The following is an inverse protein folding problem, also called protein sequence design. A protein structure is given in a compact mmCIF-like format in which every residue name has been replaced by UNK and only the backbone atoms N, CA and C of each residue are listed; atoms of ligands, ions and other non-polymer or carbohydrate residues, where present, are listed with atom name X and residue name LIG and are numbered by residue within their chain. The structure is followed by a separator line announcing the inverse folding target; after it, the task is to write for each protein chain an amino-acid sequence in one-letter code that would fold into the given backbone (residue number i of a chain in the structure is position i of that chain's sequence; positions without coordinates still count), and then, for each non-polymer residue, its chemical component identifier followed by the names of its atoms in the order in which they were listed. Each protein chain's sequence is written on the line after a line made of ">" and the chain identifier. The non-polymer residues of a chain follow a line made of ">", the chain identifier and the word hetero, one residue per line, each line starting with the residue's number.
data_IF_449941184679
#
_entry.id   IF_449941184679
#
_cell.length_a   1.000
_cell.length_b   1.000
_cell.length_c   1.000
_cell.angle_alpha   90.00
_cell.angle_beta   90.00
_cell.angle_gamma   90.00
#
_symmetry.space_group_name_H-M   'P 1'
#
loop_
_entity.id
_entity.type
_entity.pdbx_description
1 polymer ?
#
# COMPACT_ATOMS: atom_id res chain seq x y z
N UNK A 1 -0.20 4.33 -0.60
CA UNK A 1 -0.50 4.69 1.09
C UNK A 1 0.54 5.53 1.94
N UNK A 2 1.78 5.30 2.23
CA UNK A 2 2.44 6.48 3.20
C UNK A 2 2.21 7.79 3.32
N UNK A 3 1.96 8.28 2.18
CA UNK A 3 1.35 10.08 2.18
C UNK A 3 -0.27 9.68 2.56
N UNK A 4 -0.71 9.24 2.12
CA UNK A 4 -2.23 8.61 2.83
C UNK A 4 -2.14 9.08 4.26
N UNK A 5 -1.40 7.85 5.16
CA UNK A 5 -1.65 7.55 6.32
C UNK A 5 -1.04 8.97 7.31
N UNK A 6 0.05 9.59 6.23
CA UNK A 6 1.14 10.96 6.52
C UNK A 6 -0.34 11.96 6.92
N UNK A 7 -1.06 12.28 5.87
CA UNK A 7 -1.94 13.13 5.67
C UNK A 7 -2.98 12.84 6.66
N UNK A 8 -2.99 11.68 6.94
CA UNK A 8 -4.55 11.33 7.95
C UNK A 8 -4.35 11.86 9.44
N UNK A 9 -2.97 11.71 9.50
CA UNK A 9 -2.04 12.13 10.80
C UNK A 9 -1.96 13.48 11.25
N UNK A 10 -1.55 14.13 9.93
CA UNK A 10 -1.75 15.64 10.33
C UNK A 10 -3.11 15.94 10.15
N UNK A 11 -4.23 15.45 9.63
CA UNK A 11 -5.49 16.17 9.98
C UNK A 11 -6.06 15.39 11.21
N UNK A 12 -5.89 14.55 11.72
CA UNK A 12 -6.36 13.93 13.21
C UNK A 12 -5.41 14.02 13.87
N UNK A 13 -4.39 14.63 14.77
CA UNK A 13 -3.74 14.53 15.43
C UNK A 13 -4.60 13.13 16.76
N UNK A 14 -3.38 12.05 16.76
CA UNK A 14 -3.90 11.04 17.85
C UNK A 14 -4.98 9.84 17.09
N UNK A 15 -5.34 9.98 15.55
CA UNK A 15 -6.31 8.90 15.15
C UNK A 15 -5.23 7.86 15.18
N UNK A 16 -6.09 7.02 15.25
CA UNK A 16 -5.57 4.97 15.30
C UNK A 16 -5.15 5.10 13.96
N UNK A 17 -4.11 4.60 13.24
CA UNK A 17 -4.10 4.22 12.31
C UNK A 17 -4.19 2.64 12.05
N UNK A 18 -4.87 2.00 10.80
CA UNK A 18 -4.56 0.88 10.78
C UNK A 18 -4.37 0.48 8.96
N UNK A 19 -3.47 -0.43 9.11
CA UNK A 19 -3.19 -0.31 7.95
C UNK A 19 -3.19 -1.54 7.42
N UNK A 20 -4.29 -2.06 5.74
CA UNK A 20 -4.39 -2.89 5.08
C UNK A 20 -4.63 -3.27 4.09
N UNK A 21 -3.74 -4.61 3.29
CA UNK A 21 -3.57 -5.26 2.08
C UNK A 21 -3.79 -6.24 1.47
N UNK A 22 -4.10 -6.35 0.36
CA UNK A 22 -4.51 -7.63 -0.36
C UNK A 22 -3.25 -7.86 -1.52
N UNK A 23 -2.85 -8.93 -1.66
CA UNK A 23 -1.76 -9.13 -2.62
C UNK A 23 -0.11 -8.16 -2.60
N UNK A 24 -0.18 -7.66 -3.87
CA UNK A 24 0.59 -6.55 -4.05
C UNK A 24 0.23 -5.65 -2.66
N UNK A 25 -0.95 -5.50 -2.25
CA UNK A 25 -1.33 -4.16 -1.33
C UNK A 25 -0.58 -4.16 0.16
N UNK A 26 -0.29 -6.00 0.27
CA UNK A 26 0.60 -6.12 1.40
C UNK A 26 1.81 -5.93 1.34
N UNK A 27 2.34 -5.72 0.22
CA UNK A 27 4.07 -5.42 0.40
C UNK A 27 3.71 -3.69 0.61
N UNK A 28 2.83 -3.31 0.01
CA UNK A 28 2.66 -2.08 0.00
C UNK A 28 2.06 -1.55 1.54
N UNK A 29 1.49 -2.23 2.43
CA UNK A 29 1.19 -2.40 3.95
C UNK A 29 2.59 -2.33 4.61
N UNK A 30 3.74 -3.51 4.06
CA UNK A 30 5.39 -3.34 4.93
C UNK A 30 5.96 -2.08 4.32
N UNK A 31 6.14 -1.71 3.11
CA UNK A 31 6.88 -0.62 2.82
C UNK A 31 6.28 0.50 3.64
N UNK A 32 4.90 0.79 3.45
CA UNK A 32 4.55 2.32 4.29
C UNK A 32 4.46 2.03 5.99
N UNK A 33 4.72 1.24 6.08
CA UNK A 33 5.10 0.90 7.77
C UNK A 33 6.50 1.19 7.81
N UNK A 34 7.37 0.55 7.54
CA UNK A 34 9.20 1.26 7.26
C UNK A 34 8.87 2.73 6.96
N UNK A 35 8.28 3.29 5.73
CA UNK A 35 8.82 4.68 5.15
C UNK A 35 7.79 5.62 6.46
N UNK A 36 6.74 5.40 7.41
CA UNK A 36 6.72 5.64 7.93
C UNK A 36 7.21 6.71 9.15
N UNK A 37 8.55 5.99 9.55
CA UNK A 37 9.28 6.18 10.56
C UNK A 37 8.63 6.40 11.66
N UNK A 38 9.15 7.74 12.56
CA UNK A 38 9.03 8.09 13.53
C UNK A 38 6.81 8.16 13.84
N UNK A 39 6.62 8.19 12.47
CA UNK A 39 4.69 7.97 13.01
C UNK A 39 4.44 6.08 12.45
N UNK A 40 4.98 5.38 12.77
CA UNK A 40 4.96 4.28 12.69
C UNK A 40 4.19 3.11 13.90
N UNK A 41 4.46 4.16 15.26
CA UNK A 41 3.97 4.30 16.15
C UNK A 41 2.37 4.47 16.52
N UNK A 42 2.25 5.16 15.31
CA UNK A 42 -0.01 5.23 14.88
C UNK A 42 0.04 4.07 14.61
N UNK A 43 0.25 3.12 14.24
CA UNK A 43 -0.20 2.26 13.70
C UNK A 43 -0.51 1.03 14.18
N UNK A 44 -2.01 1.39 14.75
CA UNK A 44 -2.63 0.48 16.08
C UNK A 44 -2.37 -1.10 15.83
N UNK A 45 -2.79 -1.58 14.00
CA UNK A 45 -3.46 -2.64 13.75
C UNK A 45 -2.64 -2.81 12.06
N UNK A 46 -2.17 -3.67 12.01
CA UNK A 46 -1.71 -4.30 10.14
C UNK A 46 -2.51 -5.48 10.13
N UNK A 47 -3.63 -5.39 8.95
CA UNK A 47 -3.78 -7.35 8.79
C UNK A 47 -4.30 -6.75 6.72
N UNK A 48 -2.99 -8.34 6.63
CA UNK A 48 -2.86 -8.42 5.14
C UNK A 48 -3.96 -9.65 4.57
N UNK A 49 -3.82 -10.21 3.24
CA UNK A 49 -4.80 -11.22 2.45
C UNK A 49 -3.55 -11.50 1.30
N UNK A 50 -3.24 -12.56 1.13
CA UNK A 50 -1.96 -13.11 0.21
C UNK A 50 -1.18 -12.76 0.61
N UNK A 51 -0.53 -12.62 1.53
CA UNK A 51 0.66 -11.54 1.98
C UNK A 51 2.09 -12.09 1.07
N UNK A 52 2.72 -11.10 0.06
CA UNK A 52 4.09 -12.33 0.00
C UNK A 52 4.97 -11.59 0.74
N UNK A 53 4.92 -11.23 1.46
CA UNK A 53 6.26 -11.09 3.12
C UNK A 53 5.17 -11.16 4.21
N UNK A 54 4.49 -12.69 3.98
CA UNK A 54 4.04 -12.73 4.97
C UNK A 54 4.79 -13.63 6.79
N UNK A 55 6.08 -13.75 6.06
CA UNK A 55 7.26 -14.20 6.93
C UNK A 55 7.75 -13.00 7.81
N UNK A 56 7.15 -11.41 7.58
CA UNK A 56 7.93 -10.60 7.88
C UNK A 56 6.92 -9.56 8.38
N UNK A 57 7.14 -8.70 9.88
CA UNK A 57 6.54 -8.22 10.46
C UNK A 57 6.49 -6.61 9.35
N UNK A 58 5.57 -6.14 9.68
CA UNK A 58 5.44 -4.55 9.27
C UNK A 58 6.70 -3.75 10.29
N UNK A 59 7.01 -2.85 9.96
CA UNK A 59 8.40 -1.93 10.75
C UNK A 59 7.11 -0.99 11.79
N UNK A 60 7.52 -1.08 13.45
CA UNK A 60 7.22 -0.93 14.49
C UNK A 60 4.94 -1.85 14.49
N UNK A 61 5.05 -2.45 13.87
CA UNK A 61 3.79 -2.77 14.46
C UNK A 61 3.86 -4.40 14.73
N UNK A 62 3.45 -4.42 16.38
CA UNK A 62 3.95 -5.97 17.10
C UNK A 62 3.55 -7.20 16.31
N UNK A 63 4.20 -8.42 16.99
CA UNK A 63 3.77 -9.80 16.73
C UNK A 63 1.78 -9.97 17.06
N UNK A 64 1.60 -9.22 18.11
CA UNK A 64 0.24 -9.10 18.26
C UNK A 64 -0.58 -8.37 17.69
N UNK A 65 -0.23 -7.02 17.14
CA UNK A 65 -0.78 -6.28 16.32
C UNK A 65 -0.84 -6.08 14.87
N UNK A 66 -0.85 -7.30 14.20
CA UNK A 66 -0.26 -8.12 13.10
C UNK A 66 -0.74 -9.37 12.82
N UNK A 67 -1.55 -9.22 11.65
CA UNK A 67 -2.32 -10.72 11.50
C UNK A 67 -2.57 -10.72 9.56
N UNK A 68 -2.00 -12.01 9.19
CA UNK A 68 -2.38 -12.01 7.84
C UNK A 68 -2.83 -13.26 7.35
N UNK A 69 -3.61 -13.16 6.03
CA UNK A 69 -4.25 -14.40 5.69
C UNK A 69 -4.05 -14.77 4.59
N UNK A 70 -3.32 -16.10 4.90
CA UNK A 70 -2.77 -16.65 3.56
C UNK A 70 -3.50 -18.18 3.11
N UNK A 71 -4.33 -18.29 1.99
CA UNK A 71 -5.12 -19.41 2.07
C UNK A 71 -4.31 -20.33 1.60
N UNK A 72 -4.91 -21.82 1.83
CA UNK A 72 -4.22 -22.99 1.31
C UNK A 72 -3.63 -22.90 -0.30
N UNK A 73 -2.59 -23.45 -1.01
CA UNK A 73 -2.53 -22.92 -2.09
C UNK A 73 -2.75 -22.00 -2.54
N UNK A 74 -2.61 -20.45 -2.28
CA UNK A 74 -2.26 -19.41 -2.97
C UNK A 74 -0.68 -19.36 -2.51
N UNK A 75 -0.23 -19.29 -4.31
CA UNK A 75 1.28 -19.37 -4.56
C UNK A 75 1.55 -18.34 -4.46
N UNK A 76 0.82 -16.47 -4.11
CA UNK A 76 1.69 -15.76 -4.01
C UNK A 76 2.99 -15.49 -2.26
N UNK A 77 1.70 -16.17 -1.19
CA UNK A 77 2.10 -16.26 -0.11
C UNK A 77 3.15 -16.96 0.13
N UNK A 78 3.59 -18.05 -1.27
CA UNK A 78 4.38 -19.16 -0.79
C UNK A 78 4.05 -20.33 -0.06
N UNK A 79 4.52 -21.18 -0.71
CA UNK A 79 4.25 -23.13 0.23
C UNK A 79 4.91 -22.85 1.37
N UNK A 80 6.31 -22.10 1.94
CA UNK A 80 6.74 -22.41 3.44
C UNK A 80 7.09 -21.41 4.07
N UNK A 81 7.37 -21.59 5.13
CA UNK A 81 8.04 -19.98 5.92
C UNK A 81 6.66 -20.06 7.36
N UNK A 82 7.24 -19.73 8.78
CA UNK A 82 5.89 -19.30 9.26
C UNK A 82 5.61 -17.75 9.51
N UNK A 83 4.11 -17.79 9.92
CA UNK A 83 3.52 -16.43 9.63
C UNK A 83 4.19 -15.37 11.01
N UNK A 84 4.46 -14.08 10.40
CA UNK A 84 5.24 -13.12 11.59
C UNK A 84 4.20 -12.66 12.35
N UNK A 85 2.93 -12.98 12.54
CA UNK A 85 1.75 -12.19 13.05
C UNK A 85 1.12 -13.20 13.85
N UNK A 86 0.32 -12.90 15.08
CA UNK A 86 0.16 -13.67 16.26
C UNK A 86 -1.17 -14.85 15.17
N UNK A 87 -0.77 -15.65 15.68
CA UNK A 87 -1.84 -17.12 15.51
C UNK A 87 -1.78 -17.56 13.82
N UNK A 88 -0.39 -17.29 13.67
CA UNK A 88 -0.17 -17.56 12.09
C UNK A 88 -0.65 -16.81 11.16
N UNK A 89 -0.90 -17.42 10.08
CA UNK A 89 -2.04 -17.03 8.41
C UNK A 89 -2.99 -18.23 8.28
N UNK A 90 -3.21 -18.53 8.92
CA UNK A 90 -4.85 -18.96 8.56
C UNK A 90 -5.54 -18.82 7.85
N UNK A 91 -5.96 -18.88 6.62
CA UNK A 91 -7.48 -18.37 6.27
C UNK A 91 -8.13 -19.55 6.06
N UNK A 92 -9.84 -18.77 6.02
CA UNK A 92 -11.03 -19.95 5.83
C UNK A 92 -11.20 -20.01 3.84
N UNK A 93 -10.43 -19.38 3.57
CA UNK A 93 -10.46 -19.30 1.84
C UNK A 93 -10.07 -20.72 1.29
N UNK A 94 -10.63 -21.32 0.54
CA UNK A 94 -11.00 -22.63 -0.31
C UNK A 94 -10.15 -22.31 -1.35
N UNK A 95 -10.69 -21.42 -2.28
CA UNK A 95 -9.95 -20.49 -3.10
C UNK A 95 -8.71 -20.04 -3.95
N UNK A 96 -8.11 -20.60 -2.81
CA UNK A 96 -6.56 -19.80 -2.89
C UNK A 96 -6.58 -18.35 -2.40
N UNK A 97 -5.73 -17.58 -3.59
CA UNK A 97 -5.45 -15.88 -3.71
C UNK A 97 -6.80 -15.14 -4.04
N UNK A 98 -8.02 -16.06 -4.34
CA UNK A 98 -8.94 -15.30 -4.54
C UNK A 98 -10.22 -15.10 -3.60
N UNK A 99 -10.44 -16.29 -2.45
CA UNK A 99 -11.47 -16.58 -1.61
C UNK A 99 -10.96 -15.68 -0.09
N UNK A 100 -10.20 -14.70 -0.18
CA UNK A 100 -10.53 -14.20 1.06
C UNK A 100 -11.61 -13.09 1.42
N UNK A 101 -12.40 -13.19 0.86
CA UNK A 101 -13.69 -12.73 0.88
C UNK A 101 -14.16 -13.72 2.52
N UNK A 102 -13.65 -14.75 2.41
CA UNK A 102 -14.11 -15.25 3.79
C UNK A 102 -13.79 -15.54 5.35
N UNK A 103 -12.35 -14.02 5.12
CA UNK A 103 -11.71 -13.89 6.50
C UNK A 103 -12.22 -12.42 6.86
N UNK A 104 -12.74 -11.82 6.15
CA UNK A 104 -13.35 -10.25 6.30
C UNK A 104 -13.85 -10.10 7.49
N UNK A 105 -14.57 -11.35 8.54
CA UNK A 105 -15.33 -11.27 9.22
C UNK A 105 -14.40 -11.58 10.90
N UNK A 106 -13.51 -12.32 10.45
CA UNK A 106 -12.16 -12.57 11.33
C UNK A 106 -11.33 -11.59 11.40
N UNK A 107 -10.95 -10.43 10.14
CA UNK A 107 -10.43 -9.31 9.66
C UNK A 107 -10.81 -8.64 10.69
N UNK A 108 -11.61 -8.22 10.80
CA UNK A 108 -12.55 -7.22 11.30
C UNK A 108 -12.71 -7.53 13.14
N UNK A 109 -12.94 -8.56 13.61
CA UNK A 109 -12.90 -9.03 14.47
C UNK A 109 -11.70 -8.75 15.52
N UNK A 110 -10.38 -9.33 14.50
CA UNK A 110 -8.73 -9.03 15.55
C UNK A 110 -8.75 -7.44 15.30
N UNK A 111 -9.11 -6.47 14.36
CA UNK A 111 -8.83 -4.88 14.54
C UNK A 111 -9.36 -4.51 15.43
N UNK A 112 -10.67 -5.01 15.89
CA UNK A 112 -11.32 -4.38 17.14
C UNK A 112 -10.62 -4.67 18.39
N UNK A 113 -10.08 -6.18 18.68
CA UNK A 113 -9.93 -6.37 19.31
C UNK A 113 -8.64 -5.91 20.07
N UNK A 114 -7.95 -5.55 19.16
CA UNK A 114 -6.26 -4.42 19.13
C UNK A 114 -6.85 -3.02 19.52
N UNK A 115 -7.61 -2.56 18.50
CA UNK A 115 -7.75 -0.86 18.92
C UNK A 115 -8.77 -0.84 20.19
N UNK A 116 -9.47 -1.70 20.81
CA UNK A 116 -10.38 -1.94 22.13
C UNK A 116 -9.02 -2.27 22.81
N UNK A 117 -8.51 -2.69 23.23
CA UNK A 117 -7.15 -3.21 23.80
C UNK A 117 -5.74 -2.19 23.95
N UNK A 118 -6.03 -1.61 22.74
CA UNK A 118 -5.02 -0.31 22.93
C UNK A 118 -5.94 0.69 23.79
N UNK A 119 -5.49 0.86 24.97
CA UNK A 119 -5.80 1.76 26.33
C UNK A 119 -5.37 3.37 25.42
N UNK A 120 -6.75 3.65 25.05
CA UNK A 120 -7.04 4.75 23.96
C UNK A 120 -6.49 6.46 25.13
N UNK A 121 -5.83 7.04 24.62
CA UNK A 121 -5.75 8.33 24.58
C UNK A 121 -6.65 9.33 23.74
N UNK A 122 -8.32 9.59 23.83
CA UNK A 122 -9.14 9.97 23.72
C UNK A 122 -9.07 10.23 22.27
N UNK A 123 -10.29 10.27 21.59
CA UNK A 123 -11.09 10.77 20.85
C UNK A 123 -12.11 10.37 19.70
N UNK A 124 -13.36 9.55 20.53
CA UNK A 124 -14.72 9.14 19.65
C UNK A 124 -14.94 10.34 18.26
N UNK A 125 -13.77 10.30 17.31
CA UNK A 125 -14.66 9.78 16.17
C UNK A 125 -15.49 8.79 15.50
N UNK A 126 -17.01 8.69 15.60
CA UNK A 126 -18.03 7.72 15.13
C UNK A 126 -18.29 8.14 13.34
N UNK A 127 -17.17 7.46 12.79
CA UNK A 127 -17.43 7.60 11.30
C UNK A 127 -18.41 6.34 11.20
N UNK A 128 -18.99 6.69 10.70
CA UNK A 128 -20.49 5.67 10.45
C UNK A 128 -20.38 5.48 8.54
N UNK A 129 -19.27 4.46 8.06
CA UNK A 129 -19.60 4.03 6.70
C UNK A 129 -20.56 3.33 6.44
N UNK A 130 -21.58 3.92 5.87
CA UNK A 130 -22.78 3.30 5.31
C UNK A 130 -22.31 2.36 4.35
N UNK A 131 -23.10 1.14 4.04
CA UNK A 131 -22.76 0.34 2.95
C UNK A 131 -23.55 0.54 1.41
N UNK A 132 -22.80 1.43 0.71
CA UNK A 132 -23.43 1.42 -0.49
C UNK A 132 -23.62 0.19 -1.60
N UNK A 133 -24.67 -0.58 -1.11
CA UNK A 133 -24.69 -1.60 -2.22
C UNK A 133 -25.25 -1.14 -3.68
N UNK A 134 -24.01 -1.29 -4.09
CA UNK A 134 -24.17 -1.31 -5.96
C UNK A 134 -23.35 -2.38 -6.35
N UNK A 135 -24.76 -3.46 -6.59
CA UNK A 135 -24.35 -5.16 -8.21
C UNK A 135 -25.72 -3.78 -8.89
N UNK A 136 -24.45 -3.71 -9.95
CA UNK A 136 -25.31 -3.26 -11.42
C UNK A 136 -24.64 -4.24 -12.17
N UNK A 137 -25.87 -4.98 -12.89
CA UNK A 137 -25.96 -5.66 -13.90
C UNK A 137 -25.14 -5.95 -15.06
N UNK A 138 -24.34 -7.24 -15.09
CA UNK A 138 -23.45 -7.25 -17.00
C UNK A 138 -25.11 -7.45 -17.64
N UNK A 139 -25.02 -5.92 -18.17
CA UNK A 139 -25.99 -6.56 -19.41
C UNK A 139 -25.27 -7.00 -20.58
N UNK A 140 -25.32 -8.40 -21.12
CA UNK A 140 -25.03 -8.91 -22.45
C UNK A 140 -25.67 -7.69 -23.95
N UNK A 141 -24.75 -7.59 -24.55
CA UNK A 141 -25.30 -6.86 -26.09
C UNK A 141 -24.17 -7.65 -27.26
N UNK A 142 -24.99 -8.67 -27.61
CA UNK A 142 -24.59 -9.25 -29.02
C UNK A 142 -25.13 -8.12 -29.96
N UNK A 143 -24.26 -7.63 -30.56
CA UNK A 143 -24.27 -6.85 -31.84
C UNK A 143 -23.70 -7.85 -32.93
N UNK A 144 -24.97 -7.82 -34.09
CA UNK A 144 -24.81 -8.22 -35.53
C UNK A 144 -25.18 -7.26 -36.46
N UNK A 145 -24.18 -6.96 -37.32
CA UNK A 145 -23.98 -6.91 -38.15
C UNK A 145 -23.95 -5.19 -39.05
N UNK A 146 -22.70 -5.53 -40.03
CA UNK A 146 -22.69 -4.80 -41.27
C UNK A 146 -22.41 -3.37 -41.16
N UNK A 147 -21.38 -2.77 -41.84
CA UNK A 147 -21.09 -1.49 -42.42
C UNK A 147 -19.45 -0.92 -42.58
N UNK A 148 -18.91 -1.58 -43.84
CA UNK A 148 -17.99 -1.01 -44.90
C UNK A 148 -17.18 0.00 -44.16
N UNK A 149 -15.64 0.07 -44.06
CA UNK A 149 -14.79 0.77 -44.79
C UNK A 149 -13.03 0.45 -44.55
N UNK A 150 -12.58 0.36 -46.37
CA UNK A 150 -11.19 -0.43 -46.41
C UNK A 150 -10.11 0.37 -45.77
N UNK A 151 -9.50 -0.42 -45.28
CA UNK A 151 -8.01 0.38 -45.07
C UNK A 151 -7.17 -0.75 -44.59
N UNK A 152 -6.21 -0.95 -46.23
CA UNK A 152 -5.02 -1.88 -45.85
C UNK A 152 -3.87 -1.41 -44.87
N UNK A 153 -3.42 -2.46 -43.90
CA UNK A 153 -1.86 -2.21 -42.99
C UNK A 153 -1.74 -3.19 -42.20
N UNK A 154 -0.70 -3.77 -43.17
CA UNK A 154 0.05 -4.57 -42.41
C UNK A 154 1.10 -3.72 -41.64
N UNK A 155 1.06 -4.57 -40.05
CA UNK A 155 2.20 -3.89 -39.56
C UNK A 155 2.56 -4.48 -38.30
N UNK A 156 3.23 -5.20 -38.10
CA UNK A 156 4.15 -6.23 -37.08
C UNK A 156 5.28 -5.38 -36.47
N UNK A 157 4.60 -5.01 -35.00
CA UNK A 157 5.68 -4.29 -34.67
C UNK A 157 5.35 -4.59 -33.07
N UNK A 158 5.81 -5.56 -32.29
CA UNK A 158 6.47 -5.75 -31.02
C UNK A 158 7.81 -6.18 -30.84
N UNK A 159 9.21 -4.93 -30.59
CA UNK A 159 10.23 -5.25 -30.46
C UNK A 159 10.79 -4.71 -29.03
N UNK A 160 10.88 -6.29 -28.39
CA UNK A 160 11.35 -6.78 -27.32
C UNK A 160 12.70 -6.38 -27.25
N UNK A 161 12.91 -5.30 -26.56
CA UNK A 161 14.80 -5.15 -25.82
C UNK A 161 15.62 -6.23 -25.13
N UNK A 162 16.07 -6.98 -25.63
CA UNK A 162 17.09 -7.93 -25.25
C UNK A 162 18.65 -7.32 -25.40
N UNK A 163 19.05 -7.07 -24.25
CA UNK A 163 20.39 -6.69 -24.04
C UNK A 163 20.59 -6.68 -22.53
N UNK A 164 21.41 -8.22 -22.27
CA UNK A 164 21.73 -8.54 -21.05
C UNK A 164 23.64 -7.69 -21.11
N UNK A 165 24.11 -7.21 -19.95
CA UNK A 165 25.64 -6.68 -20.20
C UNK A 165 26.30 -7.17 -19.42
N UNK A 166 27.20 -7.99 -20.58
CA UNK A 166 28.39 -9.04 -19.97
C UNK A 166 29.47 -8.43 -19.56
N UNK A 167 30.09 -8.68 -18.91
CA UNK A 167 31.40 -8.91 -18.02
C UNK A 167 32.39 -8.57 -18.21
N UNK A 168 33.51 -7.04 -18.57
CA UNK A 168 34.72 -7.23 -19.27
C UNK A 168 35.26 -6.53 -18.78
N UNK A 169 36.31 -7.25 -18.13
CA UNK A 169 38.04 -6.66 -17.28
C UNK A 169 38.46 -5.36 -18.17
N UNK A 170 38.89 -3.90 -17.68
CA UNK A 170 39.43 -3.51 -18.30
C UNK A 170 40.14 -2.27 -16.98
N UNK A 171 41.24 -2.27 -16.94
CA UNK A 171 42.75 -1.89 -16.77
C UNK A 171 42.98 -0.60 -17.10
N UNK A 172 42.85 0.69 -16.90
CA UNK A 172 43.28 1.99 -16.89
C UNK A 172 43.49 3.10 -15.51
N UNK A 173 44.39 3.37 -15.77
CA UNK A 173 44.81 4.03 -14.63
C UNK A 173 44.53 5.99 -15.77
N UNK A 174 44.01 6.44 -14.72
CA UNK A 174 43.76 8.07 -15.23
C UNK A 174 43.06 9.11 -14.42
N UNK A 175 43.78 10.16 -13.98
CA UNK A 175 44.06 10.78 -12.79
C UNK A 175 43.14 12.22 -13.56
N UNK A 176 42.29 12.56 -13.05
CA UNK A 176 41.34 13.81 -13.62
C UNK A 176 40.19 14.56 -12.87
N UNK A 177 40.69 15.43 -12.68
CA UNK A 177 40.25 16.12 -11.28
C UNK A 177 38.54 17.31 -11.56
N UNK A 178 37.68 17.49 -11.02
CA UNK A 178 37.03 18.96 -11.23
C UNK A 178 35.40 18.81 -11.89
N UNK A 179 34.82 19.40 -10.83
CA UNK A 179 33.64 19.82 -11.67
C UNK A 179 32.36 19.29 -11.87
N UNK A 180 31.16 19.71 -11.37
CA UNK A 180 30.28 20.34 -11.02
C UNK A 180 29.21 20.29 -10.19
N UNK A 181 28.32 20.22 -9.25
CA UNK A 181 27.20 19.92 -8.89
C UNK A 181 25.69 21.05 -8.95
N UNK A 182 25.08 20.70 -10.00
CA UNK A 182 24.04 21.70 -9.51
C UNK A 182 23.46 22.08 -8.17
N UNK A 183 23.35 23.59 -7.68
CA UNK A 183 22.43 24.08 -6.36
C UNK A 183 20.92 24.04 -7.02
N UNK A 184 20.31 23.66 -6.13
CA UNK A 184 19.05 23.37 -6.37
C UNK A 184 18.09 24.30 -5.42
N UNK A 185 18.06 25.78 -5.72
CA UNK A 185 18.02 27.51 -4.86
C UNK A 185 16.39 26.80 -4.77
N UNK A 186 16.14 27.36 -2.80
CA UNK A 186 14.80 27.40 -2.61
C UNK A 186 14.20 29.06 -2.63
N UNK A 187 13.09 28.95 -3.27
CA UNK A 187 12.39 30.79 -3.09
C UNK A 187 11.75 30.62 -1.29
N UNK A 188 12.36 31.64 -0.76
CA UNK A 188 12.10 31.93 0.49
C UNK A 188 11.24 33.18 0.00
N UNK A 189 9.25 33.09 0.51
CA UNK A 189 8.81 34.33 0.32
C UNK A 189 7.92 33.94 1.26
N UNK A 190 8.24 35.16 2.65
CA UNK A 190 7.41 35.44 3.26
C UNK A 190 6.77 36.92 2.97
N UNK A 191 5.23 37.32 3.15
CA UNK A 191 4.76 38.37 3.22
C UNK A 191 4.93 38.59 4.39
N UNK A 192 5.20 40.29 4.91
CA UNK A 192 4.73 40.65 5.99
C UNK A 192 4.13 41.63 5.61
N UNK A 193 2.84 42.42 6.34
CA UNK A 193 2.54 43.47 6.64
C UNK A 193 1.27 43.57 6.21
N UNK A 194 0.26 43.71 7.46
CA UNK A 194 -0.78 44.73 7.73
C UNK A 194 -0.97 45.05 8.46
N UNK A 195 -0.42 46.45 9.51
CA UNK A 195 -0.59 46.94 10.72
C UNK A 195 -2.30 47.93 10.21
N UNK A 196 -2.87 47.57 11.32
CA UNK A 196 -4.30 48.42 11.64
C UNK A 196 -5.13 48.63 12.81
N UNK A 197 -5.09 49.51 13.76
CA UNK A 197 -5.41 49.80 14.72
C UNK A 197 -7.08 49.92 14.95
N UNK A 198 -7.34 49.60 16.20
CA UNK A 198 -8.94 49.82 16.22
C UNK A 198 -8.72 49.37 17.66
N UNK A 199 -9.12 50.45 19.27
CA UNK A 199 -9.40 50.54 20.18
C UNK A 199 -11.10 50.74 20.24
N UNK A 200 -11.53 49.93 20.82
CA UNK A 200 -12.66 50.04 21.44
C UNK A 200 -13.33 49.03 22.28
#
# INVERSE_FOLDING_TARGET
>A
MTKAAQSALSSCPGTKLILTGYSQGAMVVHNSAKLLGSQASSVVAAVTFGDPFKTQLPTGVSTADFHTFCASGDSVCGTTGTCAGSGGCTSASTMGHLGYGSDVDTAASFIKSVVGGSTAGGSTATASVAPTTAATAITTETDTGLGSGLGSGLGSGFSIPTTLPTLGSGLGSGLGSGFSMPAFSIPTALPTGLSGFGKL
#
